data_IF_361843626922
#
_entry.id   IF_361843626922
#
_cell.length_a   1.000
_cell.length_b   1.000
_cell.length_c   1.000
_cell.angle_alpha   90.00
_cell.angle_beta   90.00
_cell.angle_gamma   90.00
#
_symmetry.space_group_name_H-M   'P 1'
#
loop_
_entity.id
_entity.type
_entity.pdbx_description
1 polymer ?
#
# COMPACT_ATOMS: atom_id res chain seq x y z
N UNK A 1 -7.90 -29.29 -61.42
CA UNK A 1 -5.91 -28.97 -59.99
C UNK A 1 -6.65 -27.52 -59.31
N UNK A 2 -7.78 -28.22 -58.25
CA UNK A 2 -8.21 -27.11 -57.35
C UNK A 2 -6.94 -26.92 -56.41
N UNK A 3 -6.72 -25.66 -56.53
CA UNK A 3 -5.04 -24.84 -55.86
C UNK A 3 -6.43 -24.78 -54.67
N UNK A 4 -5.98 -25.08 -53.29
CA UNK A 4 -5.95 -24.47 -52.07
C UNK A 4 -5.22 -23.67 -51.68
N UNK A 5 -5.82 -22.36 -51.67
CA UNK A 5 -5.54 -21.43 -50.84
C UNK A 5 -5.49 -21.74 -49.34
N UNK A 6 -4.12 -22.08 -48.78
CA UNK A 6 -4.35 -22.05 -47.16
C UNK A 6 -4.21 -20.82 -46.38
N UNK A 7 -5.37 -20.05 -45.87
CA UNK A 7 -5.30 -18.98 -45.49
C UNK A 7 -4.79 -19.11 -43.95
N UNK A 8 -3.54 -18.75 -43.80
CA UNK A 8 -2.83 -18.51 -42.73
C UNK A 8 -3.46 -17.40 -41.70
N UNK A 9 -4.40 -17.84 -41.19
CA UNK A 9 -5.07 -17.18 -39.66
C UNK A 9 -3.87 -16.62 -38.85
N UNK A 10 -3.42 -15.34 -38.95
CA UNK A 10 -2.59 -14.42 -38.29
C UNK A 10 -3.73 -14.64 -37.14
N UNK A 11 -3.77 -15.10 -36.10
CA UNK A 11 -4.00 -14.96 -34.37
C UNK A 11 -3.39 -13.96 -34.50
N UNK A 12 -3.37 -12.84 -34.53
CA UNK A 12 -2.81 -11.74 -33.70
C UNK A 12 -2.99 -11.82 -32.19
N UNK A 13 -2.20 -12.31 -31.41
CA UNK A 13 -2.38 -12.49 -29.89
C UNK A 13 -1.88 -11.36 -29.68
N UNK A 14 -2.75 -10.04 -29.64
CA UNK A 14 -2.59 -8.86 -29.23
C UNK A 14 -2.69 -9.19 -27.46
N UNK A 15 -1.51 -9.39 -26.96
CA UNK A 15 -1.30 -9.48 -25.58
C UNK A 15 -1.01 -7.91 -25.32
N UNK A 16 -2.33 -7.61 -25.15
CA UNK A 16 -2.58 -5.79 -24.36
C UNK A 16 -1.75 -6.69 -22.72
N UNK A 17 -0.26 -6.27 -22.46
CA UNK A 17 -0.43 -5.92 -20.94
C UNK A 17 -1.17 -5.22 -20.19
N UNK A 18 -1.87 -5.91 -19.31
CA UNK A 18 -3.06 -5.67 -18.67
C UNK A 18 -2.60 -4.09 -18.02
N UNK A 19 -3.30 -3.23 -18.84
CA UNK A 19 -2.42 -1.62 -17.56
C UNK A 19 -2.80 -2.03 -16.31
N UNK A 20 -2.01 -1.81 -15.59
CA UNK A 20 -2.38 -1.90 -14.58
C UNK A 20 -3.33 -1.13 -13.93
N UNK A 21 -4.51 -2.04 -12.73
CA UNK A 21 -5.40 -1.36 -12.36
C UNK A 21 -5.33 0.04 -12.13
N UNK A 22 -4.47 0.65 -11.60
CA UNK A 22 -4.03 1.99 -11.00
C UNK A 22 -4.12 2.88 -12.47
N UNK A 23 -4.03 2.11 -13.98
CA UNK A 23 -4.11 2.99 -15.23
C UNK A 23 -5.55 2.64 -15.73
N UNK A 24 -6.33 1.97 -15.74
CA UNK A 24 -7.47 1.53 -15.88
C UNK A 24 -8.58 2.49 -15.62
N UNK A 25 -8.41 3.49 -15.03
CA UNK A 25 -9.81 4.40 -15.08
C UNK A 25 -9.45 5.88 -15.98
N UNK A 26 -10.57 5.99 -16.39
CA UNK A 26 -9.87 7.26 -17.65
C UNK A 26 -10.23 9.02 -16.53
N UNK A 27 -8.99 9.53 -17.72
CA UNK A 27 -8.71 10.70 -17.12
C UNK A 27 -9.63 11.55 -17.48
N UNK A 28 -10.69 12.23 -16.59
CA UNK A 28 -11.92 12.77 -16.79
C UNK A 28 -11.71 14.39 -16.20
N UNK A 29 -10.31 14.34 -15.65
CA UNK A 29 -10.13 15.90 -14.91
C UNK A 29 -8.77 16.62 -14.85
N UNK A 30 -8.01 16.25 -16.00
CA UNK A 30 -7.22 16.64 -16.46
C UNK A 30 -6.11 17.57 -16.20
N UNK A 31 -7.45 18.52 -16.36
CA UNK A 31 -6.86 20.21 -16.33
C UNK A 31 -6.56 20.52 -14.88
N UNK A 32 -7.63 20.12 -14.07
CA UNK A 32 -7.70 20.43 -12.22
C UNK A 32 -6.35 19.66 -12.12
N UNK A 33 -5.84 18.45 -12.50
CA UNK A 33 -4.43 18.05 -12.04
C UNK A 33 -3.10 18.41 -12.37
N UNK A 34 -3.58 18.88 -14.37
CA UNK A 34 -2.06 19.83 -14.26
C UNK A 34 -2.18 20.97 -13.61
N UNK A 35 -2.80 21.64 -12.93
CA UNK A 35 -3.18 22.88 -11.83
C UNK A 35 -2.66 22.37 -10.69
N UNK A 36 -3.11 20.97 -10.00
CA UNK A 36 -2.55 20.78 -8.77
C UNK A 36 -1.05 20.23 -8.78
N UNK A 37 -0.38 19.59 -10.36
CA UNK A 37 0.85 19.52 -10.51
C UNK A 37 1.90 20.56 -10.26
N UNK A 38 1.34 21.40 -10.83
CA UNK A 38 2.26 22.95 -10.84
C UNK A 38 1.95 23.62 -9.37
N UNK A 39 1.09 23.30 -8.91
CA UNK A 39 1.28 23.79 -7.42
C UNK A 39 1.99 23.49 -6.59
N UNK A 40 2.09 21.82 -6.93
CA UNK A 40 2.93 20.72 -5.60
C UNK A 40 4.25 21.07 -5.27
N UNK A 41 4.33 20.99 -4.49
CA UNK A 41 5.59 21.24 -3.32
C UNK A 41 5.54 19.84 -2.98
N UNK A 42 6.55 19.20 -3.05
CA UNK A 42 7.37 17.70 -2.48
C UNK A 42 7.34 18.27 -0.98
N UNK A 43 7.14 17.49 -0.04
CA UNK A 43 7.41 17.28 1.16
C UNK A 43 8.44 17.29 1.16
N UNK A 44 9.47 18.15 2.05
CA UNK A 44 10.58 17.66 2.49
C UNK A 44 10.44 16.93 3.75
N UNK A 45 11.45 15.87 4.06
CA UNK A 45 11.57 15.24 4.74
C UNK A 45 12.47 15.84 5.68
N UNK A 46 12.37 16.41 6.96
CA UNK A 46 13.24 16.35 8.18
C UNK A 46 14.74 16.03 8.44
N UNK A 47 15.39 17.12 8.10
CA UNK A 47 16.68 16.64 8.57
C UNK A 47 16.92 15.48 9.40
N UNK A 48 17.81 14.47 9.68
CA UNK A 48 18.00 13.64 10.76
C UNK A 48 18.68 14.68 11.83
N UNK A 49 18.27 15.84 12.17
CA UNK A 49 19.18 15.58 13.76
C UNK A 49 19.45 14.77 14.64
N UNK A 50 20.99 15.06 15.15
CA UNK A 50 21.31 13.69 15.97
C UNK A 50 19.73 13.50 17.10
N UNK A 51 18.78 12.64 16.74
CA UNK A 51 17.76 12.19 17.54
C UNK A 51 18.44 12.32 19.12
N UNK A 52 18.20 12.88 20.03
CA UNK A 52 18.38 12.43 21.74
C UNK A 52 18.48 10.89 21.60
N UNK A 53 19.63 10.17 22.32
CA UNK A 53 19.44 8.94 22.57
C UNK A 53 17.79 7.89 22.89
N UNK A 54 17.36 7.10 21.99
CA UNK A 54 15.75 7.31 22.35
C UNK A 54 15.84 6.57 23.70
N UNK A 55 14.72 7.28 23.94
CA UNK A 55 14.27 6.49 25.50
C UNK A 55 13.82 4.70 25.05
N UNK A 56 13.36 5.12 24.11
CA UNK A 56 13.52 3.40 23.32
C UNK A 56 14.57 2.76 22.53
N UNK A 57 14.24 1.59 22.24
CA UNK A 57 15.44 0.93 21.06
C UNK A 57 15.25 2.06 19.97
N UNK A 58 16.71 2.21 19.49
CA UNK A 58 16.49 2.61 18.11
C UNK A 58 15.42 1.73 17.29
N UNK A 59 14.51 2.38 16.36
CA UNK A 59 13.44 1.65 15.86
C UNK A 59 14.48 1.64 14.14
N UNK A 60 14.93 0.42 14.41
CA UNK A 60 16.28 0.43 13.11
C UNK A 60 14.94 0.04 11.30
N UNK A 61 13.85 0.20 11.35
CA UNK A 61 12.60 0.54 10.28
C UNK A 61 13.19 1.63 9.37
N UNK A 62 13.09 1.22 8.34
CA UNK A 62 13.43 1.62 7.05
C UNK A 62 12.20 1.85 6.29
N UNK A 63 11.46 2.83 6.38
CA UNK A 63 10.50 3.01 5.32
C UNK A 63 10.93 2.69 4.07
N UNK A 64 11.01 1.58 3.26
CA UNK A 64 11.57 1.13 1.77
C UNK A 64 9.77 2.02 1.12
N UNK A 65 9.93 3.07 0.64
CA UNK A 65 9.05 3.87 -0.23
C UNK A 65 9.35 3.21 -2.04
N UNK A 66 9.00 2.32 -2.30
CA UNK A 66 9.62 2.20 -3.76
C UNK A 66 8.81 2.29 -5.13
N UNK A 67 7.51 3.01 -4.21
CA UNK A 67 6.16 2.95 -5.18
C UNK A 67 6.16 4.40 -5.59
N UNK A 68 5.13 4.56 -7.23
CA UNK A 68 4.70 5.70 -7.69
C UNK A 68 4.15 6.63 -6.09
N UNK A 69 3.08 6.00 -5.47
CA UNK A 69 2.34 7.11 -4.83
C UNK A 69 3.28 7.88 -3.55
N UNK A 70 4.15 7.06 -3.51
CA UNK A 70 5.28 8.08 -2.04
C UNK A 70 6.41 8.57 -2.52
N UNK A 71 6.07 8.95 -3.81
CA UNK A 71 7.48 9.55 -4.24
C UNK A 71 7.14 10.92 -4.55
N UNK A 72 5.57 11.43 -4.28
CA UNK A 72 4.89 12.62 -3.96
C UNK A 72 4.19 12.58 -2.70
N UNK A 73 3.85 11.87 -2.01
CA UNK A 73 3.28 11.60 -0.94
C UNK A 73 3.89 11.36 0.47
N UNK A 74 4.97 10.51 0.30
CA UNK A 74 5.88 10.03 1.31
C UNK A 74 5.23 8.92 2.24
N UNK A 75 6.22 8.69 3.01
CA UNK A 75 5.47 7.84 4.17
C UNK A 75 4.39 8.41 5.17
N UNK A 76 4.36 9.92 5.12
CA UNK A 76 3.49 10.87 5.70
C UNK A 76 2.44 11.15 5.32
N UNK A 77 1.86 10.52 4.09
CA UNK A 77 0.71 10.84 3.47
C UNK A 77 -0.36 12.02 4.60
N UNK A 78 -0.82 11.37 5.57
CA UNK A 78 -1.67 11.63 6.31
C UNK A 78 -1.34 12.46 7.42
N UNK A 79 -1.90 13.96 6.71
CA UNK A 79 -1.67 15.12 8.10
C UNK A 79 -2.79 15.86 8.63
N UNK A 80 -3.64 15.64 8.11
CA UNK A 80 -5.37 16.34 8.38
C UNK A 80 -5.63 15.69 9.66
N UNK A 81 -5.97 14.78 9.77
CA UNK A 81 -6.49 13.71 10.77
C UNK A 81 -5.55 13.43 11.81
N UNK A 82 -5.61 14.71 13.17
CA UNK A 82 -4.41 14.02 13.84
C UNK A 82 -5.39 12.93 15.01
N UNK A 83 -6.26 12.71 15.21
CA UNK A 83 -6.34 11.73 15.60
C UNK A 83 -5.88 10.36 14.97
N UNK A 84 -5.87 10.00 13.84
CA UNK A 84 -5.83 8.40 13.08
C UNK A 84 -4.61 8.41 12.09
N UNK A 85 -3.89 9.86 12.11
CA UNK A 85 -2.67 9.85 11.17
C UNK A 85 -1.62 9.16 11.82
N UNK A 86 -1.09 9.28 12.64
CA UNK A 86 -0.02 8.08 13.18
C UNK A 86 -0.70 6.78 12.69
N UNK A 87 -1.32 6.04 13.24
CA UNK A 87 -1.98 4.85 12.27
C UNK A 87 -1.86 4.67 10.93
N UNK A 88 -2.38 5.67 10.35
CA UNK A 88 -2.67 5.74 9.19
C UNK A 88 -1.17 5.41 8.43
N UNK A 89 -0.20 6.19 9.00
CA UNK A 89 0.95 6.87 8.49
C UNK A 89 1.81 5.27 8.48
N UNK A 90 1.62 4.89 9.65
CA UNK A 90 2.17 3.14 10.41
C UNK A 90 2.16 2.37 9.16
N UNK A 91 0.75 1.81 8.88
CA UNK A 91 0.49 1.09 8.21
C UNK A 91 1.40 0.86 6.71
N UNK A 92 1.82 2.15 5.80
CA UNK A 92 2.75 2.30 4.99
C UNK A 92 4.07 1.67 4.66
N UNK A 93 4.34 1.03 6.20
CA UNK A 93 5.61 -0.01 6.53
C UNK A 93 5.33 -1.05 6.12
N UNK A 94 4.10 -1.77 6.26
CA UNK A 94 3.64 -3.42 5.90
C UNK A 94 2.55 -2.87 5.20
N UNK A 95 2.34 -2.31 4.75
CA UNK A 95 1.25 -2.02 3.63
C UNK A 95 1.03 -1.42 2.48
N UNK A 96 0.41 -1.95 1.27
CA UNK A 96 0.66 -0.76 -0.07
C UNK A 96 -0.47 0.50 0.47
N UNK A 97 -0.39 1.66 0.21
CA UNK A 97 -1.33 3.02 -0.11
C UNK A 97 -2.14 2.33 -0.80
N UNK A 98 -2.55 1.52 -1.72
CA UNK A 98 -3.68 0.99 -2.60
C UNK A 98 -4.61 0.38 -1.53
N UNK A 99 -4.03 -0.45 -0.33
CA UNK A 99 -4.62 -1.65 0.28
C UNK A 99 -6.04 -0.43 1.02
N UNK A 100 -6.03 0.14 1.43
CA UNK A 100 -6.97 1.41 1.77
C UNK A 100 -7.41 2.34 0.81
N UNK A 101 -6.66 2.63 -0.24
CA UNK A 101 -7.19 3.38 -1.37
C UNK A 101 -8.05 2.56 -3.01
N UNK A 102 -7.78 1.42 -3.31
CA UNK A 102 -7.91 1.35 -4.07
C UNK A 102 -9.57 -0.22 -3.15
N UNK A 103 -10.67 1.00 -3.40
CA UNK A 103 -11.43 -0.13 -2.79
C UNK A 103 -12.58 -0.27 -4.20
N UNK A 104 -12.60 -1.33 -4.50
CA UNK A 104 -13.31 -2.41 -5.62
C UNK A 104 -14.04 -3.77 -5.09
N UNK A 105 -14.84 -3.90 -5.94
CA UNK A 105 -15.12 -5.53 -5.76
C UNK A 105 -14.60 -6.46 -6.30
N UNK A 106 -14.37 -7.73 -5.65
CA UNK A 106 -13.77 -8.32 -6.36
C UNK A 106 -11.90 -8.56 -6.40
N UNK A 107 -12.01 -7.15 -5.35
CA UNK A 107 -10.15 -7.09 -4.82
C UNK A 107 -9.81 -8.20 -3.74
N UNK A 108 -8.70 -8.90 -4.20
CA UNK A 108 -8.38 -9.77 -3.00
C UNK A 108 -6.95 -9.09 -2.24
N UNK A 109 -6.21 -9.33 -1.52
CA UNK A 109 -5.07 -8.99 -1.17
C UNK A 109 -3.82 -10.34 -0.55
N UNK A 110 -3.15 -10.11 -1.38
CA UNK A 110 -2.10 -10.61 -0.97
C UNK A 110 0.02 -9.89 -0.38
N UNK A 111 0.75 -10.58 0.14
CA UNK A 111 1.98 -10.13 0.38
C UNK A 111 2.57 -10.07 -1.42
N UNK A 112 3.60 -9.11 -1.57
CA UNK A 112 4.37 -8.75 -2.36
C UNK A 112 5.30 -8.02 -2.32
N UNK A 113 6.15 -7.85 -2.54
CA UNK A 113 7.84 -7.32 -3.09
C UNK A 113 8.15 -6.35 -3.99
N UNK A 114 8.52 -5.12 -4.13
CA UNK A 114 8.86 -4.41 -5.29
C UNK A 114 10.72 -4.82 -5.74
N UNK A 115 10.78 -5.36 -6.52
CA UNK A 115 12.06 -6.05 -6.41
C UNK A 115 12.41 -5.37 -8.67
N UNK A 116 13.36 -4.67 -9.10
CA UNK A 116 14.05 -4.31 -9.99
C UNK A 116 13.13 -3.69 -10.38
N UNK A 117 11.92 -2.94 -10.13
CA UNK A 117 11.04 -2.30 -10.58
C UNK A 117 10.07 -3.20 -11.09
N UNK A 118 9.51 -4.47 -10.42
CA UNK A 118 8.48 -5.55 -10.76
C UNK A 118 7.48 -5.90 -9.27
N UNK A 119 6.70 -5.51 -9.42
CA UNK A 119 5.84 -6.13 -8.19
C UNK A 119 6.00 -8.02 -8.33
N UNK A 120 6.07 -8.43 -7.48
CA UNK A 120 6.65 -9.81 -7.22
C UNK A 120 5.64 -10.33 -5.86
N UNK A 121 3.99 -10.76 -6.52
CA UNK A 121 3.37 -11.39 -5.35
C UNK A 121 4.10 -12.75 -4.83
N UNK A 122 4.05 -12.77 -3.43
CA UNK A 122 4.16 -13.96 -2.24
C UNK A 122 3.81 -14.85 -1.93
N UNK A 123 3.84 -16.14 -2.00
CA UNK A 123 2.96 -16.65 -1.54
C UNK A 123 3.16 -17.65 -0.24
N UNK A 124 4.19 -17.15 0.43
CA UNK A 124 5.16 -17.43 1.92
C UNK A 124 6.39 -17.21 1.81
N UNK A 125 6.55 -16.80 3.22
CA UNK A 125 7.66 -16.29 3.93
C UNK A 125 7.61 -15.59 5.09
N UNK A 126 8.52 -15.03 6.14
CA UNK A 126 8.15 -14.80 7.25
C UNK A 126 7.82 -13.28 7.02
N UNK A 127 6.82 -12.76 6.57
CA UNK A 127 6.69 -11.54 6.57
C UNK A 127 6.19 -11.14 7.95
N UNK A 128 6.03 -9.19 7.71
CA UNK A 128 6.14 -8.68 9.30
C UNK A 128 4.54 -9.03 9.69
N UNK A 129 5.03 -9.29 11.38
CA UNK A 129 3.92 -9.44 12.31
C UNK A 129 2.98 -10.32 11.82
N UNK A 130 3.51 -11.61 11.45
CA UNK A 130 2.71 -12.68 10.74
C UNK A 130 2.54 -13.55 11.93
N UNK A 131 3.81 -13.23 13.51
CA UNK A 131 3.33 -14.33 14.19
C UNK A 131 3.89 -13.51 15.50
N UNK A 132 4.07 -13.80 16.64
CA UNK A 132 5.09 -13.08 17.64
C UNK A 132 5.99 -14.34 18.46
N UNK A 133 7.42 -13.78 18.21
CA UNK A 133 8.18 -14.63 18.45
C UNK A 133 8.85 -14.13 19.69
N UNK A 134 9.71 -15.36 20.33
CA UNK A 134 10.35 -14.76 21.64
C UNK A 134 11.72 -14.49 21.34
N UNK A 135 12.45 -14.03 21.67
CA UNK A 135 14.06 -13.30 21.62
C UNK A 135 14.42 -12.76 22.94
N UNK A 136 15.23 -14.19 23.56
CA UNK A 136 15.65 -13.90 25.06
C UNK A 136 14.34 -13.82 26.43
N UNK A 137 13.98 -12.88 26.80
CA UNK A 137 13.14 -12.60 27.90
C UNK A 137 11.82 -11.29 26.57
N UNK A 138 12.16 -11.09 25.45
CA UNK A 138 11.15 -9.79 25.04
C UNK A 138 9.98 -11.12 24.10
N UNK A 139 9.21 -10.88 23.89
CA UNK A 139 8.03 -10.90 22.46
C UNK A 139 8.57 -10.02 21.53
N UNK A 140 8.70 -10.11 20.39
CA UNK A 140 8.63 -9.60 19.47
C UNK A 140 7.25 -9.86 18.39
N UNK A 141 7.56 -9.22 17.50
CA UNK A 141 7.00 -9.52 16.04
C UNK A 141 8.10 -9.97 14.92
N UNK A 142 7.34 -10.95 14.20
CA UNK A 142 8.21 -11.81 13.33
C UNK A 142 8.17 -11.24 11.96
N UNK A 143 9.14 -11.17 11.16
CA UNK A 143 9.60 -10.87 9.60
C UNK A 143 9.87 -9.71 9.90
N UNK A 144 10.56 -8.23 10.63
CA UNK A 144 11.01 -7.39 10.58
C UNK A 144 11.57 -6.67 9.78
N UNK A 145 12.47 -7.76 9.15
CA UNK A 145 13.52 -7.28 8.12
C UNK A 145 13.24 -7.90 6.65
N UNK A 146 10.91 -7.71 6.68
CA UNK A 146 11.04 -8.14 5.76
C UNK A 146 10.53 -6.94 4.77
N UNK A 147 10.66 -7.04 3.56
CA UNK A 147 10.26 -5.99 2.69
C UNK A 147 8.93 -5.72 2.04
N UNK A 148 8.09 -7.28 2.49
CA UNK A 148 7.05 -7.44 1.85
C UNK A 148 6.05 -6.42 2.26
N UNK A 149 4.95 -6.22 1.53
CA UNK A 149 4.37 -5.57 1.69
C UNK A 149 2.25 -5.81 1.55
N UNK A 150 1.52 -5.81 2.50
CA UNK A 150 -0.02 -6.29 1.79
C UNK A 150 -0.13 -5.46 0.76
N UNK A 151 -0.57 -5.93 -0.60
CA UNK A 151 -1.28 -5.12 -1.76
C UNK A 151 -2.54 -5.75 -1.96
N UNK A 152 -3.50 -4.84 -2.86
CA UNK A 152 -4.34 -5.34 -3.41
C UNK A 152 -3.84 -6.19 -4.81
N UNK A 153 -5.00 -7.12 -4.95
CA UNK A 153 -4.69 -7.82 -6.28
C UNK A 153 -6.29 -7.86 -6.91
N UNK A 154 -6.08 -6.94 -8.01
CA UNK A 154 -7.72 -7.15 -9.11
C UNK A 154 -7.60 -8.11 -10.48
N UNK A 155 -8.30 -8.67 -10.68
CA UNK A 155 -8.04 -9.61 -11.78
C UNK A 155 -7.03 -10.23 -11.91
N UNK A 156 -6.70 -10.71 -11.00
CA UNK A 156 -4.95 -11.38 -10.74
C UNK A 156 -3.46 -10.43 -11.52
N UNK A 157 -4.24 -8.93 -11.20
CA UNK A 157 -3.24 -8.46 -10.93
C UNK A 157 -2.43 -7.62 -9.84
N UNK A 158 -1.26 -7.08 -9.34
CA UNK A 158 -0.71 -6.49 -8.24
C UNK A 158 -1.22 -5.04 -8.67
N UNK A 159 -2.17 -4.19 -7.68
CA UNK A 159 -2.49 -2.62 -7.48
C UNK A 159 -1.68 -2.44 -7.06
N UNK A 160 -0.48 -2.07 -7.45
CA UNK A 160 0.90 -1.67 -7.35
C UNK A 160 1.57 -0.87 -8.11
N UNK A 161 2.31 -0.09 -8.61
CA UNK A 161 3.62 0.48 -9.26
C UNK A 161 4.31 1.34 -8.81
N UNK A 162 5.85 0.42 -9.16
CA UNK A 162 6.82 0.35 -8.90
C UNK A 162 7.82 1.67 -8.93
N UNK A 163 8.41 2.70 -8.50
CA UNK A 163 8.39 3.87 -8.77
C UNK A 163 9.67 3.72 -10.23
N UNK A 164 10.48 2.50 -9.98
CA UNK A 164 11.87 2.29 -10.50
C UNK A 164 11.07 1.68 -12.13
N UNK A 165 11.44 2.48 -13.00
CA UNK A 165 10.92 2.49 -14.39
C UNK A 165 9.49 2.91 -15.01
N UNK A 166 8.93 3.82 -13.89
CA UNK A 166 7.62 4.52 -14.12
C UNK A 166 7.83 5.87 -13.63
N UNK A 167 9.23 6.47 -13.44
CA UNK A 167 8.90 7.99 -12.95
C UNK A 167 8.55 9.34 -14.12
N UNK A 168 8.55 8.44 -15.42
CA UNK A 168 7.70 9.64 -15.84
C UNK A 168 6.38 9.47 -16.08
N UNK A 169 5.62 8.86 -15.11
CA UNK A 169 4.14 8.86 -14.73
C UNK A 169 4.11 9.96 -13.54
N UNK A 170 5.09 10.13 -13.32
CA UNK A 170 4.81 11.75 -12.25
C UNK A 170 4.57 13.10 -12.77
N UNK A 171 5.30 12.98 -14.27
CA UNK A 171 5.23 14.09 -14.67
C UNK A 171 3.78 13.85 -16.09
N UNK A 172 3.35 13.16 -16.50
CA UNK A 172 2.54 12.69 -16.91
C UNK A 172 1.00 12.93 -16.61
N UNK A 173 0.39 14.36 -16.46
CA UNK A 173 -0.83 14.55 -15.72
C UNK A 173 -2.11 13.68 -16.24
N UNK A 174 -2.22 13.18 -17.41
CA UNK A 174 -3.35 12.04 -17.53
C UNK A 174 -2.83 10.96 -16.76
N UNK A 175 -1.69 10.02 -16.84
CA UNK A 175 -1.48 9.21 -15.69
C UNK A 175 -1.62 9.38 -14.00
N UNK A 176 -1.11 10.84 -14.11
CA UNK A 176 -1.46 11.00 -12.44
C UNK A 176 -2.93 11.12 -12.21
N UNK A 177 -3.79 11.84 -13.34
CA UNK A 177 -5.29 11.66 -13.20
C UNK A 177 -6.17 10.13 -13.06
N UNK A 178 -5.61 9.29 -14.19
CA UNK A 178 -5.71 7.96 -13.62
C UNK A 178 -5.98 7.69 -12.99
N UNK A 179 -4.82 7.39 -12.25
CA UNK A 179 -4.53 6.54 -10.76
C UNK A 179 -5.15 7.17 -9.48
N UNK A 180 -5.36 8.50 -9.63
CA UNK A 180 -6.04 9.04 -8.68
C UNK A 180 -7.95 8.76 -8.75
N UNK A 181 -8.41 8.82 -10.22
CA UNK A 181 -9.16 8.17 -10.28
C UNK A 181 -9.80 7.16 -10.16
N UNK A 182 -9.05 6.29 -10.06
CA UNK A 182 -8.97 4.49 -9.40
C UNK A 182 -9.48 4.65 -8.32
N UNK A 183 -8.76 5.56 -7.58
CA UNK A 183 -9.10 5.26 -6.25
C UNK A 183 -10.28 5.68 -5.26
N UNK A 184 -10.84 5.52 -4.88
CA UNK A 184 -11.90 5.89 -3.91
C UNK A 184 -12.10 6.92 -3.48
N UNK A 185 -12.80 7.82 -3.12
CA UNK A 185 -13.23 8.54 -2.08
C UNK A 185 -13.43 8.66 -0.94
N UNK A 186 -13.81 7.05 -0.78
CA UNK A 186 -14.28 6.75 0.71
C UNK A 186 -12.80 5.42 1.27
N UNK A 187 -11.61 5.75 1.65
CA UNK A 187 -11.09 4.68 1.68
C UNK A 187 -11.19 3.55 2.95
N UNK A 188 -10.81 2.58 2.82
CA UNK A 188 -11.48 1.47 4.16
C UNK A 188 -10.49 2.13 5.72
N UNK A 189 -11.94 2.22 6.52
CA UNK A 189 -11.56 2.68 8.01
C UNK A 189 -10.76 1.25 8.55
N UNK A 190 -10.70 1.59 10.26
CA UNK A 190 -9.95 0.60 10.71
C UNK A 190 -10.78 -0.74 11.11
N UNK A 191 -11.93 -0.20 10.70
CA UNK A 191 -13.14 -1.93 11.55
C UNK A 191 -13.36 -2.25 10.06
N UNK A 192 -13.00 -1.60 8.76
CA UNK A 192 -13.47 -2.04 7.29
C UNK A 192 -12.27 -3.73 7.57
N UNK A 193 -11.09 -3.26 8.00
CA UNK A 193 -10.11 -4.70 7.98
C UNK A 193 -10.23 -5.51 9.39
N UNK A 194 -9.95 -4.58 10.35
CA UNK A 194 -9.71 -5.02 11.94
C UNK A 194 -11.40 -5.43 12.38
N UNK A 195 -11.79 -6.28 12.01
CA UNK A 195 -13.06 -7.37 11.99
C UNK A 195 -13.32 -8.74 11.91
N UNK A 196 -13.84 -9.77 12.26
CA UNK A 196 -14.21 -11.14 11.78
C UNK A 196 -14.91 -10.44 10.32
N UNK A 197 -14.19 -11.55 9.54
CA UNK A 197 -14.74 -10.93 7.90
C UNK A 197 -14.24 -9.88 7.18
N UNK A 198 -13.01 -8.98 8.34
CA UNK A 198 -12.99 -7.71 7.37
C UNK A 198 -12.10 -7.90 5.39
N UNK A 199 -12.16 -6.78 5.36
CA UNK A 199 -12.00 -6.56 3.89
C UNK A 199 -10.29 -7.29 3.80
N UNK A 200 -9.82 -7.62 5.16
CA UNK A 200 -8.31 -8.38 4.58
C UNK A 200 -8.76 -9.56 5.80
N UNK A 201 -8.59 -10.96 4.53
CA UNK A 201 -8.75 -11.93 5.55
C UNK A 201 -6.92 -12.44 6.03
N UNK A 202 -6.77 -12.25 7.60
CA UNK A 202 -5.57 -12.10 8.09
C UNK A 202 -5.61 -13.92 7.99
N UNK A 203 -5.86 -14.55 8.19
CA UNK A 203 -5.61 -15.97 7.92
C UNK A 203 -5.08 -16.45 6.56
N UNK A 204 -6.01 -16.01 5.24
CA UNK A 204 -5.06 -16.13 4.16
C UNK A 204 -3.81 -15.65 3.89
N UNK A 205 -3.91 -14.80 4.41
CA UNK A 205 -2.14 -13.76 4.53
C UNK A 205 -0.99 -14.89 5.08
N UNK A 206 -1.99 -15.42 6.13
CA UNK A 206 -0.08 -16.40 6.96
C UNK A 206 -0.82 -15.67 8.02
N UNK A 207 -1.00 -15.40 8.59
CA UNK A 207 -0.95 -14.52 10.21
C UNK A 207 -1.33 -16.17 11.02
N UNK A 208 -0.84 -16.13 12.46
CA UNK A 208 -1.36 -17.14 13.47
C UNK A 208 -2.55 -17.09 13.95
N UNK A 209 -2.97 -18.20 14.66
CA UNK A 209 -4.44 -18.06 15.21
C UNK A 209 -4.45 -16.89 16.09
N UNK A 210 -3.68 -16.99 17.13
CA UNK A 210 -3.12 -15.72 17.91
C UNK A 210 -3.03 -14.64 17.34
N UNK A 211 -2.28 -13.73 15.97
CA UNK A 211 -2.19 -12.96 15.68
C UNK A 211 -3.50 -12.05 15.03
N UNK A 212 -4.33 -13.17 14.21
CA UNK A 212 -5.67 -13.07 13.58
C UNK A 212 -6.72 -12.97 14.66
N UNK A 213 -7.03 -13.00 15.83
CA UNK A 213 -7.45 -12.76 17.42
C UNK A 213 -7.03 -11.47 17.78
N UNK A 214 -5.82 -10.97 18.31
CA UNK A 214 -5.50 -9.84 18.44
C UNK A 214 -5.91 -8.95 17.11
N UNK A 215 -5.80 -8.80 15.94
CA UNK A 215 -5.75 -7.95 14.72
C UNK A 215 -7.21 -7.53 14.46
N UNK A 216 -8.39 -8.97 14.68
CA UNK A 216 -9.89 -8.81 14.88
C UNK A 216 -10.42 -7.59 16.00
N UNK A 217 -9.85 -8.18 16.98
CA UNK A 217 -10.46 -8.01 18.64
C UNK A 217 -9.79 -6.95 18.84
N UNK A 218 -8.83 -5.91 18.30
CA UNK A 218 -7.77 -5.20 18.50
C UNK A 218 -8.00 -3.84 19.34
N UNK A 219 -7.66 -3.94 20.74
CA UNK A 219 -8.10 -2.97 21.56
C UNK A 219 -7.77 -1.16 21.22
N UNK A 220 -6.75 -1.15 20.27
CA UNK A 220 -6.72 0.21 19.94
C UNK A 220 -7.24 0.98 19.12
N UNK A 221 -8.32 -0.33 18.37
CA UNK A 221 -9.15 0.33 17.53
C UNK A 221 -10.31 0.50 18.15
N UNK A 222 -10.83 0.29 19.60
CA UNK A 222 -11.96 0.20 20.46
C UNK A 222 -11.84 1.55 21.03
N UNK A 223 -10.52 1.65 21.20
CA UNK A 223 -10.06 2.58 21.73
C UNK A 223 -10.21 4.01 21.66
N UNK A 224 -9.83 3.90 19.89
CA UNK A 224 -9.89 5.47 19.22
C UNK A 224 -11.26 5.73 19.01
N UNK A 225 -12.24 4.58 19.16
CA UNK A 225 -13.85 4.78 18.51
C UNK A 225 -14.66 6.06 20.03
N UNK A 226 -13.79 4.84 21.20
CA UNK A 226 -14.80 5.43 22.66
C UNK A 226 -14.09 6.83 23.01
N UNK A 227 -12.23 6.95 22.28
CA UNK A 227 -12.39 8.06 23.38
C UNK A 227 -12.25 9.79 22.00
N UNK A 228 -12.82 10.48 22.48
CA UNK A 228 -13.05 11.79 21.30
C UNK A 228 -12.11 12.26 21.71
N UNK A 229 -10.93 12.48 22.18
CA UNK A 229 -9.87 12.89 22.06
C UNK A 229 -8.94 12.19 22.30
N UNK A 230 -7.66 11.81 21.81
CA UNK A 230 -6.62 11.42 21.93
C UNK A 230 -5.47 12.02 21.63
N UNK A 231 -4.58 12.30 22.61
CA UNK A 231 -3.47 13.48 22.70
C UNK A 231 -2.34 11.87 22.18
N UNK A 232 -2.15 12.34 21.08
CA UNK A 232 -0.52 11.73 20.72
C UNK A 232 0.72 12.96 20.93
N UNK A 233 1.70 12.67 21.29
CA UNK A 233 2.54 13.34 20.91
C UNK A 233 2.77 14.13 19.65
N UNK A 234 3.30 15.37 19.36
CA UNK A 234 3.53 16.13 18.04
C UNK A 234 4.63 15.53 17.82
N UNK A 235 4.66 13.92 17.36
CA UNK A 235 6.12 13.03 16.69
C UNK A 235 6.04 14.39 15.28
N UNK A 236 7.42 14.21 15.06
CA UNK A 236 7.88 15.56 14.25
C UNK A 236 7.75 15.08 13.10
N UNK A 237 6.51 15.93 12.37
CA UNK A 237 5.85 15.46 11.07
C UNK A 237 5.52 16.95 10.43
#
# INVERSE_FOLDING_TARGET
MKRYLIALLLISSTSIAAENPLLSAPATNVSEWAQKLKEFKKPELPKAEKYPKPFHYENHYTYKMDDVCSACHTFAAHKKDRKYSPFYNAHGTFMSCNTCHFVKEGVTYSWAEIKDGKVKLLKSGDFYGLKYIKVGNRVMLSGEESNAKIVPVYNGEPVELPLKGNEELLKDVKAVAKMHNALTKKPLKCEDCHKENGALNFKELGFSPQRVKDLEHNEIVKGLKEYKTIHFPKFIW
#
